data_IF_805739873202
#
_entry.id   IF_805739873202
#
_cell.length_a   1.000
_cell.length_b   1.000
_cell.length_c   1.000
_cell.angle_alpha   90.00
_cell.angle_beta   90.00
_cell.angle_gamma   90.00
#
_symmetry.space_group_name_H-M   'P 1'
#
loop_
_entity.id
_entity.type
_entity.pdbx_description
1 polymer ?
#
# COMPACT_ATOMS: atom_id res chain seq x y z
N UNK A 1 -8.34 -30.09 -7.47
CA UNK A 1 -8.15 -29.45 -7.35
C UNK A 1 -8.40 -28.16 -7.05
N UNK A 2 -9.33 -28.47 -6.01
CA UNK A 2 -9.48 -27.81 -5.33
C UNK A 2 -9.21 -26.74 -4.56
N UNK A 3 -8.33 -27.65 -4.17
CA UNK A 3 -7.83 -26.25 -3.28
C UNK A 3 -7.27 -25.51 -4.35
N UNK A 4 -7.74 -25.58 -5.13
CA UNK A 4 -6.93 -24.71 -6.26
C UNK A 4 -7.68 -24.11 -6.76
N UNK A 5 -8.54 -23.65 -5.95
CA UNK A 5 -8.60 -22.36 -5.95
C UNK A 5 -7.84 -21.74 -5.66
N UNK A 6 -7.48 -21.73 -4.03
CA UNK A 6 -6.26 -20.98 -3.77
C UNK A 6 -5.41 -20.98 -4.66
N UNK A 7 -5.27 -22.02 -5.06
CA UNK A 7 -3.69 -22.93 -5.86
C UNK A 7 -3.86 -22.26 -7.14
N UNK A 8 -4.62 -21.51 -7.86
CA UNK A 8 -5.02 -20.95 -8.92
C UNK A 8 -4.53 -19.96 -8.93
N UNK A 9 -5.31 -19.14 -7.44
CA UNK A 9 -5.03 -17.53 -7.15
C UNK A 9 -2.94 -17.69 -6.83
N UNK A 10 -2.44 -18.38 -6.10
CA UNK A 10 -1.26 -18.67 -6.10
C UNK A 10 -0.23 -19.29 -7.13
N UNK A 11 -1.24 -19.60 -7.93
CA UNK A 11 0.03 -19.85 -8.86
C UNK A 11 0.43 -19.37 -10.08
N UNK A 12 -0.29 -18.33 -10.25
CA UNK A 12 0.13 -17.40 -11.28
C UNK A 12 0.01 -15.73 -10.57
N UNK A 13 1.37 -15.17 -10.12
CA UNK A 13 0.91 -13.62 -10.00
C UNK A 13 2.07 -13.11 -10.79
N UNK A 14 2.32 -12.18 -10.86
CA UNK A 14 2.69 -11.11 -11.37
C UNK A 14 3.41 -10.08 -10.21
N UNK A 15 4.89 -9.41 -10.30
CA UNK A 15 5.71 -8.29 -9.88
C UNK A 15 5.20 -6.86 -10.06
N UNK A 16 4.61 -6.09 -8.72
CA UNK A 16 4.64 -4.53 -8.97
C UNK A 16 5.15 -3.70 -8.01
N UNK A 17 5.81 -3.20 -8.31
CA UNK A 17 6.39 -2.21 -7.06
C UNK A 17 5.97 -1.12 -6.66
N UNK A 18 5.90 -0.41 -5.34
CA UNK A 18 5.58 0.88 -4.85
C UNK A 18 6.71 1.25 -3.73
N UNK A 19 6.87 2.57 -3.88
CA UNK A 19 8.29 2.98 -3.00
C UNK A 19 7.20 4.15 -2.38
N UNK A 20 7.27 3.82 -0.83
CA UNK A 20 6.84 4.86 0.49
C UNK A 20 8.01 5.52 1.37
N UNK A 21 7.63 6.42 1.49
CA UNK A 21 8.68 7.43 2.81
C UNK A 21 8.30 6.76 3.65
N UNK A 22 7.29 6.04 4.37
CA UNK A 22 6.82 5.46 5.26
C UNK A 22 6.14 4.07 5.44
N UNK A 23 6.58 3.21 6.35
CA UNK A 23 5.30 1.80 5.26
C UNK A 23 5.02 1.41 6.81
N UNK A 24 5.47 2.34 8.14
CA UNK A 24 4.50 1.78 9.15
C UNK A 24 5.00 0.53 9.87
N UNK A 25 4.16 -0.09 10.21
CA UNK A 25 4.14 -1.40 10.24
C UNK A 25 3.81 -2.32 9.37
N UNK A 26 3.84 -2.10 8.03
CA UNK A 26 4.03 -3.38 7.11
C UNK A 26 4.80 -4.02 7.16
N UNK A 27 3.96 -5.40 6.89
CA UNK A 27 5.23 -6.68 6.78
C UNK A 27 4.51 -7.47 5.73
N UNK A 28 5.85 -7.98 6.12
CA UNK A 28 5.74 -9.17 4.58
C UNK A 28 4.46 -9.89 4.84
N UNK A 29 3.51 -10.44 3.55
CA UNK A 29 2.93 -11.30 3.65
C UNK A 29 1.86 -10.57 4.10
N UNK A 30 1.39 -9.30 4.29
CA UNK A 30 0.18 -8.42 4.21
C UNK A 30 -0.16 -8.56 3.13
N UNK A 31 -1.82 -8.56 3.05
CA UNK A 31 -2.44 -8.23 1.73
C UNK A 31 -2.24 -7.38 0.94
N UNK A 32 -2.62 -7.27 0.17
CA UNK A 32 -2.72 -6.20 -0.98
C UNK A 32 -4.57 -6.39 -1.44
N UNK A 33 -5.01 -5.31 -1.51
CA UNK A 33 -6.13 -5.02 -1.51
C UNK A 33 -6.48 -4.34 -2.68
N UNK A 34 -7.43 -4.60 -3.28
CA UNK A 34 -8.55 -3.37 -4.30
C UNK A 34 -10.01 -3.33 -3.82
N UNK A 35 -10.64 -2.27 -3.46
CA UNK A 35 -12.03 -2.03 -3.71
C UNK A 35 -12.11 -3.41 -2.41
N UNK A 36 -11.58 -3.64 -1.12
CA UNK A 36 -11.71 -4.22 0.06
C UNK A 36 -11.45 -5.92 -0.27
N UNK A 37 -10.92 -6.05 -1.28
CA UNK A 37 -10.77 -7.52 -2.06
C UNK A 37 -9.06 -7.95 -2.28
N UNK A 38 -8.71 -8.90 -1.52
CA UNK A 38 -7.56 -9.39 -1.55
C UNK A 38 -6.75 -9.63 -3.05
N UNK A 39 -6.22 -8.87 -3.50
CA UNK A 39 -5.72 -9.10 -5.10
C UNK A 39 -3.99 -9.70 -5.60
N UNK A 40 -3.70 -9.22 -4.20
CA UNK A 40 -2.14 -10.24 -3.84
C UNK A 40 -1.61 -9.75 -2.51
N UNK A 41 -0.16 -10.05 -2.45
CA UNK A 41 0.12 -10.32 -1.30
C UNK A 41 1.37 -9.42 -1.48
N UNK A 42 2.34 -8.77 -0.11
CA UNK A 42 3.66 -8.01 -0.08
C UNK A 42 4.57 -9.34 -0.01
N UNK A 43 5.38 -9.25 -0.89
CA UNK A 43 6.60 -10.31 -1.00
C UNK A 43 7.75 -9.99 -0.57
N UNK A 44 8.13 -8.69 -0.64
CA UNK A 44 9.72 -7.98 0.17
C UNK A 44 9.27 -6.64 0.53
N UNK A 45 10.32 -6.33 1.01
CA UNK A 45 10.74 -4.87 2.04
C UNK A 45 11.79 -4.72 1.87
N UNK A 46 12.42 -3.45 1.53
CA UNK A 46 13.65 -3.22 1.68
C UNK A 46 13.43 -1.41 1.78
N UNK A 47 14.66 -1.11 1.72
CA UNK A 47 14.96 0.12 2.07
C UNK A 47 16.06 0.45 1.00
N UNK A 48 15.76 1.35 0.26
CA UNK A 48 16.35 1.99 -1.10
C UNK A 48 17.61 2.72 0.09
N UNK A 49 18.89 2.60 0.00
CA UNK A 49 19.64 3.17 0.96
C UNK A 49 20.21 4.70 0.36
N UNK A 50 19.93 4.86 -1.10
CA UNK A 50 20.38 6.27 -1.77
C UNK A 50 19.36 6.72 -1.59
N UNK A 51 17.95 6.53 -2.08
CA UNK A 51 16.87 7.82 -1.44
C UNK A 51 15.98 7.76 0.13
N UNK A 52 16.24 6.29 0.83
CA UNK A 52 15.68 6.14 2.01
C UNK A 52 14.69 6.35 1.76
N UNK A 53 14.09 5.59 0.69
CA UNK A 53 12.57 4.95 1.02
C UNK A 53 12.25 3.61 1.40
N UNK A 54 10.88 3.25 1.53
CA UNK A 54 10.98 2.18 1.42
C UNK A 54 10.55 1.31 -0.26
N UNK A 55 10.95 -0.14 -0.04
CA UNK A 55 10.77 -0.44 -1.74
C UNK A 55 9.90 -1.54 -1.76
N UNK A 56 8.45 -1.72 -1.83
CA UNK A 56 7.66 -2.84 -1.04
C UNK A 56 7.60 -3.55 -2.73
N UNK A 57 7.52 -4.88 -2.68
CA UNK A 57 7.47 -5.80 -3.91
C UNK A 57 6.32 -6.65 -3.16
N UNK A 58 5.29 -6.80 -4.34
CA UNK A 58 3.91 -7.32 -4.11
C UNK A 58 3.61 -8.27 -5.21
N UNK A 59 3.15 -9.18 -5.17
CA UNK A 59 2.93 -10.17 -5.75
C UNK A 59 1.73 -10.25 -5.72
N UNK A 60 0.85 -10.05 -7.35
CA UNK A 60 -0.35 -10.06 -7.53
C UNK A 60 -0.57 -10.45 -8.55
N UNK A 61 -1.98 -11.55 -8.40
CA UNK A 61 -2.43 -12.25 -8.80
C UNK A 61 -2.93 -12.00 -10.39
N UNK A 62 -2.44 -12.84 -11.04
CA UNK A 62 -2.63 -12.78 -12.53
C UNK A 62 -3.72 -12.12 -13.26
N UNK A 63 -4.50 -12.52 -12.86
CA UNK A 63 -6.09 -12.41 -12.93
C UNK A 63 -6.88 -10.77 -12.89
N UNK A 64 -5.96 -9.81 -12.45
CA UNK A 64 -5.93 -8.48 -11.54
C UNK A 64 -4.93 -7.48 -12.77
N UNK A 65 -5.17 -6.67 -13.31
CA UNK A 65 -4.25 -5.64 -13.61
C UNK A 65 -4.89 -4.75 -13.37
N UNK A 66 -3.73 -3.81 -13.49
CA UNK A 66 -3.64 -2.34 -12.97
C UNK A 66 -3.72 -1.62 -13.78
N UNK A 67 -4.24 -0.13 -14.12
CA UNK A 67 -4.32 0.82 -14.91
C UNK A 67 -2.66 1.56 -14.32
N UNK A 68 -2.00 2.37 -15.70
CA UNK A 68 -0.85 2.99 -15.29
C UNK A 68 -0.97 4.58 -13.91
N UNK A 69 -2.36 4.76 -14.25
CA UNK A 69 -2.37 5.97 -12.74
C UNK A 69 -2.96 5.21 -11.51
N UNK A 70 -2.80 3.91 -11.20
CA UNK A 70 -3.26 3.23 -10.20
C UNK A 70 -2.37 3.74 -8.62
N UNK A 71 -2.44 4.15 -7.56
CA UNK A 71 -2.33 5.27 -6.50
C UNK A 71 -2.06 3.69 -5.46
N UNK A 72 -1.06 3.93 -4.63
CA UNK A 72 -0.99 2.54 -3.55
C UNK A 72 -0.80 3.46 -2.42
N UNK A 73 -1.66 2.81 -1.50
CA UNK A 73 -1.96 3.19 -0.16
C UNK A 73 -1.68 2.64 0.93
N UNK A 74 -0.58 3.02 2.10
CA UNK A 74 -1.02 1.75 3.45
C UNK A 74 -2.31 2.55 3.86
N UNK A 75 -2.89 1.37 3.79
CA UNK A 75 -3.96 1.08 5.12
C UNK A 75 -3.96 0.76 6.32
N UNK A 76 -4.78 0.93 7.19
CA UNK A 76 -5.33 -0.10 8.50
C UNK A 76 -6.35 -0.57 8.81
N UNK A 77 -6.00 -1.99 9.01
CA UNK A 77 -7.60 -2.55 8.91
C UNK A 77 -8.15 -1.76 10.57
N UNK A 78 -9.25 -1.04 10.57
CA UNK A 78 -9.88 -0.35 11.87
C UNK A 78 -8.48 0.59 12.50
N UNK A 79 -8.87 1.16 14.02
CA UNK A 79 -7.98 1.77 13.77
C UNK A 79 -6.58 1.50 14.65
N UNK A 80 -6.54 0.00 15.21
CA UNK A 80 -5.08 -0.19 15.63
C UNK A 80 -5.08 -1.48 15.05
N UNK A 81 -5.60 -2.05 14.08
CA UNK A 81 -5.10 -3.50 13.26
C UNK A 81 -4.12 -3.42 12.29
N UNK A 82 -3.99 -4.42 11.45
CA UNK A 82 -2.35 -4.66 10.71
C UNK A 82 -2.60 -3.87 9.75
N UNK A 83 -1.63 -3.52 9.05
CA UNK A 83 -1.47 -2.85 8.09
C UNK A 83 -1.57 -3.37 6.48
N UNK A 84 -2.24 -3.09 5.51
CA UNK A 84 -2.28 -3.69 3.71
C UNK A 84 -1.59 -2.40 3.15
N UNK A 85 -1.82 -2.80 2.03
CA UNK A 85 -1.59 -2.33 0.77
C UNK A 85 -2.82 -1.91 0.14
N UNK A 86 -3.38 -0.50 -0.40
CA UNK A 86 -4.57 -0.71 -1.16
C UNK A 86 -4.42 0.01 -2.29
N UNK A 87 -4.66 -0.80 -3.08
CA UNK A 87 -4.99 0.12 -4.33
C UNK A 87 -5.97 0.55 -5.08
N UNK A 88 -5.84 1.81 -5.30
CA UNK A 88 -7.19 2.92 -5.94
C UNK A 88 -6.67 2.31 -7.54
N UNK A 89 -7.49 2.01 -8.64
CA UNK A 89 -7.62 2.41 -9.94
C UNK A 89 -8.04 3.86 -10.29
N UNK A 90 -7.26 4.36 -11.22
CA UNK A 90 -7.51 5.49 -11.96
C UNK A 90 -8.26 4.99 -13.25
N UNK A 91 -8.23 5.60 -13.91
CA UNK A 91 -9.09 5.36 -15.47
C UNK A 91 -8.00 5.55 -16.91
N UNK A 92 -6.64 5.52 -16.42
CA UNK A 92 -5.42 4.99 -17.46
C UNK A 92 -6.57 3.78 -18.26
N UNK A 93 -5.89 3.95 -19.67
CA UNK A 93 -5.87 2.65 -20.42
C UNK A 93 -4.71 1.88 -20.48
N UNK A 94 -4.07 2.62 -20.32
CA UNK A 94 -2.69 1.90 -19.97
C UNK A 94 -2.88 0.57 -18.69
N UNK A 95 -2.23 0.02 -18.82
CA UNK A 95 -1.68 -0.75 -17.23
C UNK A 95 -0.38 -1.04 -17.65
N UNK A 96 -0.19 -1.15 -15.83
CA UNK A 96 1.50 -1.56 -14.92
C UNK A 96 1.90 -2.35 -15.69
N UNK A 97 2.94 -2.69 -16.50
CA UNK A 97 3.51 -3.97 -17.01
C UNK A 97 3.54 -4.66 -15.60
N UNK A 98 4.45 -5.65 -16.02
CA UNK A 98 4.93 -6.73 -14.76
C UNK A 98 6.53 -5.99 -14.27
N UNK A 99 6.57 -5.85 -13.51
CA UNK A 99 7.88 -5.50 -12.35
C UNK A 99 7.95 -4.07 -13.02
N UNK A 100 7.07 -3.47 -12.92
CA UNK A 100 7.37 -1.93 -13.03
C UNK A 100 6.29 -1.38 -11.54
N UNK A 101 6.86 -0.10 -11.41
CA UNK A 101 6.35 0.45 -10.52
C UNK A 101 5.07 1.56 -10.46
N UNK A 102 4.53 1.27 -9.51
CA UNK A 102 3.28 1.93 -9.08
C UNK A 102 3.73 3.59 -8.89
N UNK A 103 3.38 4.31 -9.58
CA UNK A 103 4.18 5.81 -9.60
C UNK A 103 3.20 6.98 -8.53
N UNK A 104 2.49 6.36 -7.87
CA UNK A 104 1.80 7.15 -6.95
C UNK A 104 1.17 6.76 -5.89
N UNK A 105 1.80 7.13 -4.58
CA UNK A 105 1.87 5.92 -3.55
C UNK A 105 1.81 7.08 -2.20
N UNK A 106 1.10 6.43 -1.12
CA UNK A 106 0.63 7.39 0.14
C UNK A 106 1.07 6.56 0.86
N UNK A 107 2.42 7.21 1.96
CA UNK A 107 2.61 6.79 3.01
C UNK A 107 1.76 6.45 4.25
N UNK A 108 2.08 5.04 5.11
CA UNK A 108 1.43 5.21 6.44
C UNK A 108 1.13 6.38 7.03
N UNK A 109 0.04 5.97 7.61
CA UNK A 109 -0.33 6.72 8.76
C UNK A 109 -0.20 6.48 9.81
N UNK A 110 0.89 6.87 10.99
CA UNK A 110 1.38 6.29 12.03
C UNK A 110 0.42 7.11 13.38
N UNK A 111 -0.05 6.45 14.03
CA UNK A 111 -1.21 7.24 15.25
C UNK A 111 -0.32 8.10 15.64
N UNK A 112 0.86 7.76 16.14
CA UNK A 112 1.78 9.00 17.01
C UNK A 112 1.43 10.21 16.19
N UNK A 113 1.99 10.03 15.03
CA UNK A 113 2.07 11.45 14.28
C UNK A 113 0.49 11.64 14.21
N UNK A 114 -0.34 11.32 14.14
CA UNK A 114 -1.91 11.91 13.95
C UNK A 114 -1.86 12.33 15.58
N UNK A 115 -1.77 11.78 16.57
CA UNK A 115 -2.14 12.90 17.66
C UNK A 115 -1.41 13.84 17.98
N UNK A 116 0.48 14.07 17.59
CA UNK A 116 1.25 14.86 17.24
C UNK A 116 0.06 16.30 16.91
N UNK A 117 0.04 16.43 15.41
CA UNK A 117 -0.62 17.00 14.33
C UNK A 117 -2.00 17.74 15.18
N UNK A 118 -2.85 16.29 15.80
CA UNK A 118 -3.68 17.09 16.49
C UNK A 118 -3.81 18.15 17.44
N UNK A 119 -3.04 17.70 18.51
CA UNK A 119 -2.41 18.62 19.70
C UNK A 119 -1.87 19.86 19.40
N UNK A 120 -1.25 19.88 18.18
CA UNK A 120 -0.56 20.91 17.86
C UNK A 120 -1.77 21.93 17.10
N UNK A 121 -2.81 21.45 16.09
CA UNK A 121 -3.63 22.28 15.75
C UNK A 121 -4.05 22.94 16.62
N UNK A 122 -4.53 22.19 18.04
CA UNK A 122 -5.51 22.36 18.88
C UNK A 122 -4.59 23.69 19.11
N UNK A 123 -3.63 23.45 19.91
CA UNK A 123 -2.58 24.83 20.57
C UNK A 123 -2.65 25.82 19.29
N UNK A 124 -2.49 25.57 17.89
CA UNK A 124 -2.40 26.64 17.21
C UNK A 124 -3.99 27.72 17.44
N UNK A 125 -4.65 26.97 16.96
CA UNK A 125 -6.58 27.58 17.31
C UNK A 125 -6.26 28.22 18.87
N UNK A 126 -5.94 27.69 19.74
CA UNK A 126 -5.90 28.51 21.05
C UNK A 126 -5.43 30.19 21.20
N UNK A 127 -3.82 29.81 20.20
CA UNK A 127 -3.55 30.85 19.90
C UNK A 127 -4.38 32.03 19.47
N UNK A 128 -4.93 31.55 17.98
CA UNK A 128 -5.54 32.63 17.35
C UNK A 128 -6.92 33.00 17.72
N UNK A 129 -7.06 32.48 18.94
CA UNK A 129 -8.39 32.94 20.23
C UNK A 129 -8.13 33.98 20.68
N UNK A 130 -6.84 34.20 20.90
CA UNK A 130 -6.57 35.09 21.84
C UNK A 130 -6.33 36.49 21.11
#
# INVERSE_FOLDING_TARGET
>A
KVGNLASANTGETYVLKANFDNIGGLKVRAPVKSAGVVVGRVGDIRLDAERYVAVVTMNISSQFKFPRDTFAKIRTSGLLGEQYVGLDVGGDAELIKPGESVKKTESAMVLEDLVGQFLFNKAAEGNEKK
#
